data_IF_518419570382
#
_entry.id   IF_518419570382
#
_cell.length_a   1.000
_cell.length_b   1.000
_cell.length_c   1.000
_cell.angle_alpha   90.00
_cell.angle_beta   90.00
_cell.angle_gamma   90.00
#
_symmetry.space_group_name_H-M   'P 1'
#
loop_
_entity.id
_entity.type
_entity.pdbx_description
1 polymer ?
#
# COMPACT_ATOMS: atom_id res chain seq x y z
N UNK A 1 67.31 -34.11 1.97
CA UNK A 1 66.49 -33.99 1.24
C UNK A 1 64.51 -34.38 0.98
N UNK A 2 63.73 -33.59 1.66
CA UNK A 2 62.63 -33.81 1.86
C UNK A 2 61.94 -33.72 0.49
N UNK A 3 60.80 -35.02 0.43
CA UNK A 3 59.85 -35.34 -0.59
C UNK A 3 58.76 -34.56 -0.33
N UNK A 4 58.36 -33.98 -1.22
CA UNK A 4 57.36 -33.03 -1.58
C UNK A 4 55.90 -34.15 -1.68
N UNK A 5 55.30 -34.16 -0.80
CA UNK A 5 53.93 -34.84 -0.87
C UNK A 5 53.18 -33.91 -1.59
N UNK A 6 52.60 -33.98 -2.86
CA UNK A 6 51.40 -33.54 -4.07
C UNK A 6 50.12 -33.73 -3.36
N UNK A 7 49.61 -33.49 -2.59
CA UNK A 7 47.80 -33.75 -2.41
C UNK A 7 46.89 -32.98 -3.47
N UNK A 8 46.37 -34.22 -3.91
CA UNK A 8 45.25 -34.12 -4.74
C UNK A 8 44.11 -32.51 -4.10
N UNK A 9 44.06 -32.13 -5.42
CA UNK A 9 43.05 -31.03 -5.15
C UNK A 9 41.58 -31.98 -5.34
N UNK A 10 40.95 -32.00 -4.94
CA UNK A 10 39.29 -32.61 -5.35
C UNK A 10 38.32 -31.78 -5.27
N UNK A 11 38.32 -31.37 -6.98
CA UNK A 11 37.68 -30.16 -7.27
C UNK A 11 35.59 -30.97 -7.10
N UNK A 12 35.11 -30.83 -6.24
CA UNK A 12 33.57 -31.05 -6.19
C UNK A 12 32.23 -30.06 -6.45
N UNK A 13 32.27 -30.28 -7.66
CA UNK A 13 31.50 -30.31 -8.51
C UNK A 13 29.96 -30.62 -8.08
N UNK A 14 29.30 -29.92 -7.10
CA UNK A 14 27.89 -29.60 -6.92
C UNK A 14 26.70 -29.33 -8.11
N UNK A 15 26.37 -30.11 -8.56
CA UNK A 15 25.36 -29.88 -9.22
C UNK A 15 23.96 -30.06 -8.16
N UNK A 16 23.96 -28.92 -7.95
CA UNK A 16 22.15 -28.80 -7.41
C UNK A 16 21.32 -28.64 -8.56
N UNK A 17 20.41 -29.48 -8.90
CA UNK A 17 19.45 -29.59 -9.91
C UNK A 17 18.46 -29.88 -8.94
N UNK A 18 18.40 -28.39 -7.92
CA UNK A 18 16.91 -27.86 -7.65
C UNK A 18 15.87 -27.60 -8.49
N UNK A 19 15.31 -28.53 -9.05
CA UNK A 19 13.96 -28.54 -9.37
C UNK A 19 12.61 -27.65 -8.50
N UNK A 20 12.54 -26.53 -8.25
CA UNK A 20 11.93 -26.00 -7.18
C UNK A 20 10.99 -25.22 -8.23
N UNK A 21 10.62 -26.03 -9.03
CA UNK A 21 8.90 -25.57 -9.44
C UNK A 21 7.88 -25.07 -8.28
N UNK A 22 8.01 -23.84 -7.65
CA UNK A 22 6.74 -23.19 -7.62
C UNK A 22 7.18 -21.78 -6.97
N UNK A 23 6.80 -20.48 -7.43
CA UNK A 23 6.16 -19.16 -7.22
C UNK A 23 5.06 -18.89 -7.87
N UNK A 24 4.27 -19.69 -8.71
CA UNK A 24 3.52 -19.16 -9.37
C UNK A 24 1.91 -18.21 -8.74
N UNK A 25 2.34 -18.09 -7.40
CA UNK A 25 1.47 -17.70 -6.55
C UNK A 25 2.00 -16.01 -6.00
N UNK A 26 2.70 -15.71 -6.24
CA UNK A 26 3.19 -14.20 -6.17
C UNK A 26 3.60 -13.44 -6.97
N UNK A 27 3.11 -13.78 -8.48
CA UNK A 27 2.90 -13.09 -9.33
C UNK A 27 0.96 -12.25 -9.50
N UNK A 28 0.42 -13.45 -8.62
CA UNK A 28 -1.00 -12.89 -9.17
C UNK A 28 -1.74 -11.80 -8.11
N UNK A 29 -0.62 -11.62 -6.76
CA UNK A 29 -1.14 -10.51 -5.52
C UNK A 29 -0.33 -9.42 -6.40
N UNK A 30 0.44 -9.43 -7.23
CA UNK A 30 1.19 -8.26 -7.79
C UNK A 30 0.68 -7.38 -9.25
N UNK A 31 -0.74 -7.78 -9.50
CA UNK A 31 -1.30 -7.08 -10.29
C UNK A 31 -2.72 -6.51 -10.18
N UNK A 32 -2.75 -5.86 -8.49
CA UNK A 32 -4.17 -5.34 -7.90
C UNK A 32 -3.88 -3.93 -8.68
N UNK A 33 -5.26 -3.31 -9.56
CA UNK A 33 -5.45 -2.04 -10.00
C UNK A 33 -5.38 -1.44 -9.17
N UNK A 34 -4.94 0.15 -9.02
CA UNK A 34 -5.06 1.50 -8.40
C UNK A 34 -6.02 1.13 -7.59
N UNK A 35 -7.73 1.27 -8.37
CA UNK A 35 -8.93 1.14 -7.79
C UNK A 35 -8.98 0.19 -7.16
N UNK A 36 -9.03 -1.42 -7.25
CA UNK A 36 -8.68 -2.00 -6.39
C UNK A 36 -7.92 -2.21 -4.97
N UNK A 37 -6.66 -1.40 -5.14
CA UNK A 37 -6.30 -1.33 -4.25
C UNK A 37 -6.80 -0.17 -2.85
N UNK A 38 -7.52 0.66 -3.57
CA UNK A 38 -8.18 1.86 -2.53
C UNK A 38 -9.73 1.00 -1.93
N UNK A 39 -10.72 0.30 -3.13
CA UNK A 39 -11.58 -0.74 -2.51
C UNK A 39 -10.99 -1.39 -1.40
N UNK A 40 -9.70 -1.86 -1.46
CA UNK A 40 -9.61 -2.77 -0.64
C UNK A 40 -9.37 -1.91 1.46
N UNK A 41 -8.51 -0.94 1.03
CA UNK A 41 -8.52 0.32 1.81
C UNK A 41 -9.64 0.58 2.62
N UNK A 42 -10.45 0.97 1.88
CA UNK A 42 -11.85 1.85 2.19
C UNK A 42 -12.69 0.58 3.04
N UNK A 43 -12.78 -0.92 2.42
CA UNK A 43 -13.17 -2.00 2.93
C UNK A 43 -12.56 -2.24 4.49
N UNK A 44 -11.28 -2.18 4.69
CA UNK A 44 -10.33 -1.95 5.71
C UNK A 44 -10.85 -0.74 6.57
N UNK A 45 -11.26 0.48 6.21
CA UNK A 45 -11.36 1.13 7.15
C UNK A 45 -12.82 0.70 8.15
N UNK A 46 -13.77 -0.12 7.39
CA UNK A 46 -14.84 0.10 7.74
C UNK A 46 -15.25 -1.38 9.03
N UNK A 47 -14.15 -1.87 8.69
CA UNK A 47 -13.65 -3.08 9.69
C UNK A 47 -13.47 -2.42 11.16
N UNK A 48 -14.53 -2.63 12.64
CA UNK A 48 -14.43 -2.34 13.34
C UNK A 48 -13.18 -2.86 14.44
N UNK A 49 -12.56 -4.02 13.92
CA UNK A 49 -11.47 -4.75 14.17
C UNK A 49 -9.86 -4.60 13.55
N UNK A 50 -9.97 -3.35 12.60
CA UNK A 50 -8.82 -2.78 11.47
C UNK A 50 -8.33 -2.01 12.65
N UNK A 51 -7.00 -3.19 12.80
CA UNK A 51 -5.97 -2.36 14.10
C UNK A 51 -4.91 -1.28 13.27
N UNK A 52 -4.58 -0.42 13.72
CA UNK A 52 -3.51 0.70 13.43
C UNK A 52 -2.18 0.00 12.16
N UNK A 53 -2.06 -1.26 12.47
CA UNK A 53 -0.63 -1.64 12.09
C UNK A 53 -1.49 -2.25 10.36
N UNK A 54 -2.80 -2.49 10.51
CA UNK A 54 -3.41 -3.07 9.67
C UNK A 54 -3.92 -1.52 8.24
N UNK A 55 -3.74 -0.98 9.15
CA UNK A 55 -4.43 -0.34 7.84
C UNK A 55 -3.18 1.29 7.64
N UNK A 56 -2.19 1.54 8.45
CA UNK A 56 -0.76 1.77 8.05
C UNK A 56 -0.02 1.17 7.07
N UNK A 57 -0.16 -0.35 6.93
CA UNK A 57 0.24 -1.48 5.54
C UNK A 57 -0.04 -0.34 4.63
N UNK A 58 -1.25 0.21 4.32
CA UNK A 58 -1.76 0.77 3.33
C UNK A 58 -1.18 2.10 2.78
N UNK A 59 -0.57 2.34 3.26
CA UNK A 59 0.06 3.90 3.63
C UNK A 59 1.64 3.69 3.36
N UNK A 60 2.51 4.64 2.30
CA UNK A 60 3.38 4.55 1.54
C UNK A 60 4.44 5.12 2.53
N UNK A 61 5.27 4.94 2.82
CA UNK A 61 6.46 5.37 3.73
C UNK A 61 7.23 6.85 3.22
N UNK A 62 7.45 6.91 1.99
CA UNK A 62 7.87 8.10 1.55
C UNK A 62 7.46 9.60 1.98
N UNK A 63 6.34 9.71 2.43
CA UNK A 63 6.31 11.44 3.24
C UNK A 63 6.91 10.89 4.62
N UNK A 64 6.71 10.13 5.28
CA UNK A 64 7.38 10.09 6.57
C UNK A 64 8.73 9.38 6.75
N UNK A 65 9.78 9.62 5.84
CA UNK A 65 10.91 10.01 5.63
C UNK A 65 11.64 10.83 5.21
N UNK A 66 10.37 11.46 3.95
CA UNK A 66 11.12 12.41 4.08
C UNK A 66 10.62 14.05 4.99
N UNK A 67 9.56 13.24 6.19
CA UNK A 67 9.42 14.23 7.22
C UNK A 67 10.29 13.72 8.28
N UNK A 68 10.91 13.00 8.25
CA UNK A 68 11.75 12.19 9.35
C UNK A 68 10.04 11.51 10.76
N UNK A 69 9.51 10.94 10.24
CA UNK A 69 8.50 10.64 11.14
C UNK A 69 8.41 9.14 11.46
N UNK A 70 7.49 9.07 12.36
CA UNK A 70 7.39 7.24 12.92
C UNK A 70 6.14 6.98 12.56
N UNK A 71 6.11 5.60 11.92
CA UNK A 71 4.71 4.87 11.63
C UNK A 71 4.16 4.99 12.90
N UNK A 72 4.58 4.20 13.92
CA UNK A 72 4.51 3.92 14.70
C UNK A 72 4.06 4.83 16.11
N UNK A 73 3.92 5.83 15.64
CA UNK A 73 3.50 6.96 16.22
C UNK A 73 2.50 7.71 15.95
N UNK A 74 1.90 7.95 14.31
CA UNK A 74 0.84 8.45 13.99
C UNK A 74 -0.21 7.05 13.59
N UNK A 75 -1.51 7.46 13.41
CA UNK A 75 -2.89 6.45 13.37
C UNK A 75 -3.30 7.21 12.06
N UNK A 76 -4.25 6.35 11.24
CA UNK A 76 -4.77 6.58 10.01
C UNK A 76 -6.10 7.47 10.62
N UNK A 77 -6.30 8.44 9.75
CA UNK A 77 -7.50 9.23 9.65
C UNK A 77 -8.83 8.04 8.98
N UNK A 78 -9.69 7.72 9.47
CA UNK A 78 -10.52 7.57 9.02
C UNK A 78 -12.65 7.85 9.59
N UNK A 79 -13.24 7.41 8.71
CA UNK A 79 -14.73 8.57 8.80
C UNK A 79 -15.78 6.75 8.83
N UNK A 80 -14.59 5.54 9.26
CA UNK A 80 -15.88 4.28 9.76
C UNK A 80 -16.99 4.32 9.03
N UNK A 81 -16.81 4.20 6.98
CA UNK A 81 -17.94 4.72 6.42
C UNK A 81 -18.78 3.05 6.11
N UNK A 82 -20.52 3.10 5.91
CA UNK A 82 -21.33 2.18 6.06
C UNK A 82 -21.37 2.51 4.11
N UNK A 83 -21.38 3.23 3.28
CA UNK A 83 -21.36 3.38 2.17
C UNK A 83 -20.09 3.48 1.13
N UNK A 84 -19.69 2.61 0.28
CA UNK A 84 -18.48 2.63 -0.36
C UNK A 84 -18.80 2.79 -1.64
N UNK A 85 -18.29 3.68 -2.76
CA UNK A 85 -17.65 3.72 -4.05
C UNK A 85 -16.70 3.98 -4.71
N UNK A 86 -15.87 3.40 -5.28
CA UNK A 86 -14.61 3.84 -6.33
C UNK A 86 -15.35 4.07 -7.53
N UNK A 87 -14.95 5.58 -7.73
CA UNK A 87 -15.55 5.48 -9.07
C UNK A 87 -14.71 5.64 -10.10
N UNK A 88 -13.28 6.07 -10.57
CA UNK A 88 -12.48 6.77 -11.33
C UNK A 88 -11.56 6.56 -10.74
N UNK A 89 -10.31 5.97 -12.16
CA UNK A 89 -9.00 6.42 -11.62
C UNK A 89 -8.55 7.13 -13.01
N UNK A 90 -7.39 8.15 -12.75
CA UNK A 90 -6.80 9.31 -13.71
C UNK A 90 -5.59 8.54 -12.96
N UNK A 91 -4.25 8.96 -14.67
CA UNK A 91 -3.32 9.11 -14.50
C UNK A 91 -2.62 10.36 -13.63
N UNK A 92 -1.81 10.36 -12.66
CA UNK A 92 -1.33 11.38 -11.95
C UNK A 92 -0.39 12.33 -12.44
N UNK A 93 -0.36 13.76 -13.11
CA UNK A 93 -0.06 14.35 -14.04
C UNK A 93 1.11 14.85 -13.74
N UNK A 94 1.49 14.60 -12.13
CA UNK A 94 2.63 14.95 -11.59
C UNK A 94 3.69 13.87 -11.50
N UNK A 95 3.14 12.40 -11.62
CA UNK A 95 3.49 11.40 -11.46
C UNK A 95 3.30 10.31 -12.63
N UNK A 96 4.05 10.20 -13.26
CA UNK A 96 3.67 9.46 -14.48
C UNK A 96 3.37 7.79 -14.63
N UNK A 97 4.23 7.47 -13.10
CA UNK A 97 3.94 6.05 -12.52
C UNK A 97 2.73 5.77 -10.95
N UNK A 98 1.97 7.05 -10.96
CA UNK A 98 1.18 7.14 -10.25
C UNK A 98 -0.42 7.47 -11.09
N UNK A 99 -1.19 6.86 -10.18
CA UNK A 99 -3.00 6.84 -10.26
C UNK A 99 -3.62 7.69 -8.76
N UNK A 100 -4.34 8.67 -9.59
CA UNK A 100 -5.09 9.40 -8.32
C UNK A 100 -6.83 8.83 -8.63
N UNK A 101 -7.29 8.35 -7.70
CA UNK A 101 -8.33 7.48 -7.52
C UNK A 101 -9.60 8.09 -6.86
N UNK A 102 -10.49 8.38 -7.44
CA UNK A 102 -11.88 9.05 -6.69
C UNK A 102 -12.55 7.93 -6.06
N UNK A 103 -12.49 8.16 -4.80
CA UNK A 103 -14.17 7.16 -4.46
C UNK A 103 -15.45 7.99 -3.35
N UNK A 104 -16.39 7.59 -3.17
CA UNK A 104 -17.42 8.42 -2.30
C UNK A 104 -17.42 7.03 -1.13
N UNK A 105 -17.92 7.96 -0.46
CA UNK A 105 -17.81 7.28 1.34
C UNK A 105 -19.46 7.99 1.84
N UNK A 106 -19.50 7.31 3.14
CA UNK A 106 -21.12 7.82 3.39
C UNK A 106 -20.90 7.19 4.62
N UNK A 107 -21.77 7.67 5.46
CA UNK A 107 -22.46 6.88 6.84
C UNK A 107 -23.86 6.65 6.69
N UNK A 108 -24.26 5.79 8.04
CA UNK A 108 -25.93 5.81 7.97
C UNK A 108 -26.92 6.71 7.31
N UNK A 109 -27.56 6.10 6.55
CA UNK A 109 -28.55 7.05 5.95
C UNK A 109 -28.12 8.24 4.88
N UNK A 110 -26.60 8.40 4.53
CA UNK A 110 -26.61 9.38 3.95
C UNK A 110 -26.33 10.68 4.29
N UNK A 111 -26.30 10.57 5.53
CA UNK A 111 -26.56 11.96 6.34
C UNK A 111 -25.07 12.55 6.33
N UNK A 112 -24.27 12.23 6.10
CA UNK A 112 -23.39 12.94 5.29
C UNK A 112 -22.41 11.76 4.60
N UNK A 113 -22.13 12.31 3.10
CA UNK A 113 -21.34 11.76 2.00
C UNK A 113 -19.85 12.98 2.21
N UNK A 114 -18.70 11.96 1.53
CA UNK A 114 -17.48 12.86 0.97
C UNK A 114 -16.72 11.90 -0.08
N UNK A 115 -16.15 12.82 -0.96
CA UNK A 115 -15.49 12.24 -2.34
C UNK A 115 -13.91 12.62 -1.68
N UNK A 116 -13.43 11.05 -1.35
CA UNK A 116 -12.23 11.32 -1.59
C UNK A 116 -11.10 11.39 -2.59
N UNK A 117 -10.16 11.45 -2.49
CA UNK A 117 -9.10 11.75 -3.87
C UNK A 117 -7.82 10.74 -3.06
N UNK A 118 -6.90 9.97 -3.75
CA UNK A 118 -6.15 9.65 -3.19
C UNK A 118 -5.18 8.88 -4.83
N UNK A 119 -4.05 9.40 -3.99
CA UNK A 119 -2.74 8.93 -4.72
C UNK A 119 -2.30 7.40 -4.29
N UNK A 120 -2.10 6.98 -6.07
CA UNK A 120 -1.50 5.46 -5.46
C UNK A 120 -0.47 5.13 -6.29
N UNK A 121 0.87 4.78 -5.44
CA UNK A 121 1.84 4.71 -6.08
C UNK A 121 2.56 3.34 -6.03
N UNK A 122 3.31 3.04 -6.93
CA UNK A 122 4.53 1.80 -6.79
C UNK A 122 5.40 2.55 -5.68
N UNK A 123 5.54 1.42 -4.97
CA UNK A 123 6.77 1.57 -3.80
C UNK A 123 7.22 0.58 -3.23
N UNK A 124 8.29 -0.25 -3.98
CA UNK A 124 9.07 -1.26 -4.20
C UNK A 124 8.28 -2.11 -5.36
N UNK A 125 7.67 -3.11 -4.62
CA UNK A 125 6.95 -3.57 -5.78
C UNK A 125 5.51 -4.17 -5.15
N UNK A 126 5.24 -3.07 -4.41
CA UNK A 126 3.11 -3.06 -3.80
C UNK A 126 2.87 -1.64 -4.42
N UNK A 127 1.42 -1.44 -4.25
CA UNK A 127 0.56 -0.51 -4.62
C UNK A 127 0.70 0.16 -3.23
N UNK A 128 0.85 1.37 -2.97
CA UNK A 128 0.86 2.39 -1.66
C UNK A 128 -0.18 3.81 -1.71
N UNK A 129 -1.10 4.12 -0.71
CA UNK A 129 -1.60 5.08 -0.92
C UNK A 129 -0.26 6.01 -0.23
N UNK A 130 -0.03 7.28 -0.96
CA UNK A 130 0.52 7.98 -1.07
C UNK A 130 -0.26 9.47 -0.38
N UNK A 131 0.14 9.52 1.10
CA UNK A 131 -0.85 10.30 1.92
C UNK A 131 -0.95 11.72 1.58
N UNK A 132 -1.34 12.40 1.78
CA UNK A 132 -2.23 13.75 1.08
C UNK A 132 -1.68 15.06 2.56
N UNK A 133 -1.32 14.63 3.79
CA UNK A 133 -0.73 15.31 4.92
C UNK A 133 -0.53 14.61 6.15
N UNK A 134 0.03 14.98 7.06
CA UNK A 134 -0.21 14.73 8.56
C UNK A 134 -0.37 15.79 9.20
N UNK A 135 -1.29 15.57 10.68
CA UNK A 135 -1.97 16.48 11.45
C UNK A 135 -2.05 16.23 12.73
N UNK A 136 -2.04 16.33 14.31
CA UNK A 136 -2.47 16.00 15.05
C UNK A 136 -1.73 14.61 15.24
N UNK A 137 -0.46 13.69 14.80
CA UNK A 137 -0.87 12.62 15.16
C UNK A 137 -1.23 11.66 14.33
N UNK A 138 -2.07 12.34 12.74
CA UNK A 138 -2.78 11.47 12.08
C UNK A 138 -2.31 11.51 10.82
N UNK A 139 -2.18 10.52 9.86
CA UNK A 139 -2.36 10.39 8.50
C UNK A 139 -3.28 10.79 7.98
N UNK A 140 -3.96 11.49 6.86
CA UNK A 140 -4.34 11.24 5.88
C UNK A 140 -4.36 10.71 4.71
N UNK A 141 -4.81 9.70 4.76
CA UNK A 141 -4.98 8.95 3.41
C UNK A 141 -5.26 8.85 2.47
N UNK A 142 -5.83 10.55 2.08
CA UNK A 142 -6.02 10.92 1.00
C UNK A 142 -5.68 12.31 0.49
N UNK A 143 -5.52 13.11 -0.57
CA UNK A 143 -4.95 14.28 -1.39
C UNK A 143 -5.93 15.47 -0.93
N UNK A 144 -6.97 14.80 -1.55
CA UNK A 144 -8.37 15.95 -1.08
C UNK A 144 -9.35 15.05 -0.43
N UNK A 145 -10.66 16.07 0.09
CA UNK A 145 -11.56 15.62 0.58
C UNK A 145 -12.73 16.51 0.13
N UNK A 146 -13.57 16.35 -0.06
CA UNK A 146 -15.05 16.78 -1.00
C UNK A 146 -15.95 16.76 0.37
N UNK A 147 -16.86 17.50 1.21
CA UNK A 147 -17.82 17.24 1.89
C UNK A 147 -19.07 17.13 1.34
N UNK A 148 -19.94 16.45 0.96
CA UNK A 148 -21.73 16.69 1.24
C UNK A 148 -22.51 16.69 1.98
N UNK A 149 -23.07 17.68 2.40
CA UNK A 149 -24.00 17.49 3.72
C UNK A 149 -25.30 17.57 2.59
N UNK A 150 -26.45 16.73 2.61
CA UNK A 150 -27.71 17.15 2.16
C UNK A 150 -28.29 17.60 3.34
N UNK A 151 -28.94 18.71 2.57
CA UNK A 151 -29.80 19.49 3.39
C UNK A 151 -31.06 19.06 3.30
#
# INVERSE_FOLDING_TARGET
>A
MKRISLLLFVVSVLYFAGCTAAPERISLLNNISAMEKVSLFLEKMKESEATEPKLMAFISDSLMKVRNLSKTELKVNRFYPDYIKVESAIQDPEAPAGMVVAARIGGVKDVWMHRLYFKVIEEGNSLKLLPGGVSAGYVDPWIRSDLFIKE
#
